data_IF_552959975257
#
_entry.id   IF_552959975257
#
_cell.length_a   1.000
_cell.length_b   1.000
_cell.length_c   1.000
_cell.angle_alpha   90.00
_cell.angle_beta   90.00
_cell.angle_gamma   90.00
#
_symmetry.space_group_name_H-M   'P 1'
#
loop_
_entity.id
_entity.type
_entity.pdbx_description
1 polymer ?
#
# COMPACT_ATOMS: atom_id res chain seq x y z
N UNK A 1 -17.07 2.35 10.31
CA UNK A 1 -15.92 2.81 9.53
C UNK A 1 -15.19 3.85 10.05
N UNK A 2 -13.81 3.86 10.47
CA UNK A 2 -12.51 4.79 11.19
C UNK A 2 -12.87 5.99 10.10
N UNK A 3 -13.02 7.42 11.62
CA UNK A 3 -12.92 8.54 11.51
C UNK A 3 -11.64 9.22 11.08
N UNK A 4 -11.74 10.22 10.15
CA UNK A 4 -10.47 11.12 9.81
C UNK A 4 -9.61 11.37 11.28
N UNK A 5 -10.61 11.39 12.47
CA UNK A 5 -10.10 11.91 13.77
C UNK A 5 -9.29 10.65 14.27
N UNK A 6 -9.26 9.44 13.88
CA UNK A 6 -8.79 8.33 14.30
C UNK A 6 -7.00 8.39 13.90
N UNK A 7 -7.16 9.11 13.15
CA UNK A 7 -5.63 9.24 12.14
C UNK A 7 -4.64 10.58 13.25
N UNK A 8 -5.42 11.28 13.42
CA UNK A 8 -4.53 12.51 13.84
C UNK A 8 -3.61 12.61 14.31
N UNK A 9 -3.36 11.57 15.45
CA UNK A 9 -1.56 11.65 15.76
C UNK A 9 -0.72 11.30 14.42
N UNK A 10 -1.24 10.32 13.35
CA UNK A 10 0.03 10.18 12.38
C UNK A 10 -0.31 11.03 11.37
N UNK A 11 -1.40 11.60 11.32
CA UNK A 11 -1.71 12.62 10.13
C UNK A 11 -2.61 13.98 10.35
N UNK A 12 -2.38 14.73 9.84
CA UNK A 12 -3.74 16.07 9.35
C UNK A 12 -4.41 15.70 9.30
N UNK A 13 -5.82 16.28 9.68
CA UNK A 13 -7.23 16.04 8.31
C UNK A 13 -6.86 16.78 7.00
N UNK A 14 -6.47 17.73 7.07
CA UNK A 14 -5.87 18.41 5.63
C UNK A 14 -4.99 17.51 4.53
N UNK A 15 -3.96 16.75 5.41
CA UNK A 15 -3.37 15.59 4.25
C UNK A 15 -4.56 14.38 4.33
N UNK A 16 -4.78 14.17 5.46
CA UNK A 16 -5.60 12.57 4.65
C UNK A 16 -6.92 13.34 3.79
N UNK A 17 -7.40 14.33 3.63
CA UNK A 17 -8.39 14.67 3.05
C UNK A 17 -7.34 14.70 1.42
N UNK A 18 -6.95 15.37 1.21
CA UNK A 18 -5.63 15.04 0.07
C UNK A 18 -5.17 13.74 -0.09
N UNK A 19 -4.92 13.09 0.68
CA UNK A 19 -4.21 11.36 0.48
C UNK A 19 -5.68 10.63 -0.39
N UNK A 20 -6.68 10.98 -0.13
CA UNK A 20 -7.80 10.02 0.05
C UNK A 20 -8.57 10.73 -1.80
N UNK A 21 -8.34 12.30 -2.40
CA UNK A 21 -8.87 12.66 -3.17
C UNK A 21 -7.66 12.40 -4.23
N UNK A 22 -6.48 11.74 -3.90
CA UNK A 22 -5.16 11.21 -4.83
C UNK A 22 -4.32 12.65 -4.88
N UNK A 23 -4.44 13.72 -4.39
CA UNK A 23 -3.74 14.50 -4.24
C UNK A 23 -2.43 14.50 -3.69
N UNK A 24 -1.94 13.94 -3.13
CA UNK A 24 -0.78 13.75 -2.65
C UNK A 24 -0.38 11.61 -2.43
N UNK A 25 0.91 11.35 -2.93
CA UNK A 25 1.34 10.30 -2.74
C UNK A 25 1.70 10.16 -1.22
N UNK A 26 1.75 9.13 -0.56
CA UNK A 26 2.65 8.96 0.79
C UNK A 26 3.93 8.44 0.67
N UNK A 27 4.63 8.86 1.72
CA UNK A 27 5.75 7.59 1.75
C UNK A 27 5.78 6.59 2.49
N UNK A 28 6.66 5.50 1.96
CA UNK A 28 6.20 3.99 2.53
C UNK A 28 6.23 4.45 3.75
N UNK A 29 7.09 4.93 4.35
CA UNK A 29 7.09 5.34 6.07
C UNK A 29 5.41 6.04 6.91
N UNK A 30 5.28 6.57 6.32
CA UNK A 30 3.10 7.44 6.26
C UNK A 30 2.56 6.62 6.15
N UNK A 31 2.44 5.38 4.85
CA UNK A 31 1.80 4.72 4.42
C UNK A 31 1.72 3.13 5.73
N UNK A 32 3.17 3.01 6.44
CA UNK A 32 2.92 2.03 7.70
C UNK A 32 1.97 2.25 8.82
N UNK A 33 2.20 3.84 8.76
CA UNK A 33 2.28 4.74 10.29
C UNK A 33 0.31 4.74 10.10
N UNK A 34 -0.08 4.73 9.08
CA UNK A 34 -1.83 4.49 8.58
C UNK A 34 -2.21 3.43 8.36
N UNK A 35 -1.66 1.99 7.97
CA UNK A 35 -2.16 1.02 8.33
C UNK A 35 -1.35 0.62 9.81
N UNK A 36 -0.83 0.69 10.65
CA UNK A 36 -1.13 0.49 11.57
C UNK A 36 -2.41 0.97 12.85
N UNK A 37 -2.83 2.38 12.41
CA UNK A 37 -4.13 2.75 12.41
C UNK A 37 -5.78 2.18 12.31
N UNK A 38 -5.04 1.40 10.87
CA UNK A 38 -6.24 0.41 10.27
C UNK A 38 -6.54 -0.92 10.48
N UNK A 39 -5.09 -1.50 11.40
CA UNK A 39 -4.93 -2.65 11.91
C UNK A 39 -4.73 -3.51 10.53
N UNK A 40 -3.79 -2.84 9.63
CA UNK A 40 -3.69 -3.68 8.30
C UNK A 40 -2.65 -3.96 8.17
N UNK A 41 -1.67 -4.80 7.08
CA UNK A 41 -0.61 -4.92 6.81
C UNK A 41 -0.51 -4.00 5.57
N UNK A 42 0.73 -2.70 5.63
CA UNK A 42 0.99 -2.16 4.68
C UNK A 42 0.70 -2.42 2.88
N UNK A 43 1.68 -3.79 2.89
CA UNK A 43 1.30 -4.63 1.93
C UNK A 43 0.03 -4.96 1.28
N UNK A 44 -0.84 -5.14 2.23
CA UNK A 44 -2.56 -5.09 2.06
C UNK A 44 -3.18 -3.77 1.11
N UNK A 45 -3.03 -2.43 1.39
CA UNK A 45 -3.37 -1.36 1.21
C UNK A 45 -2.74 -1.28 -0.39
N UNK A 46 -1.43 -1.69 -0.68
CA UNK A 46 -0.70 -1.46 -1.45
C UNK A 46 -1.49 -2.81 -2.53
N UNK A 47 -1.36 -3.55 -1.79
CA UNK A 47 -2.21 -4.99 -3.17
C UNK A 47 -3.77 -4.40 -3.53
N UNK A 48 -4.79 -3.68 -2.71
CA UNK A 48 -5.91 -2.85 -3.27
C UNK A 48 -5.83 -1.74 -4.41
N UNK A 49 -4.69 -1.06 -4.10
CA UNK A 49 -4.37 0.03 -4.90
C UNK A 49 -3.91 -0.79 -6.59
N UNK A 50 -3.20 -1.51 -6.55
CA UNK A 50 -2.41 -2.10 -7.60
C UNK A 50 -3.15 -3.59 -8.18
N UNK A 51 -4.55 -3.90 -7.40
CA UNK A 51 -4.90 -5.01 -8.04
C UNK A 51 -6.55 -4.94 -7.96
N UNK A 52 -6.91 -3.86 -7.17
CA UNK A 52 -8.49 -3.24 -7.32
C UNK A 52 -8.97 -5.22 -6.56
N UNK A 53 -9.88 -5.57 -6.99
CA UNK A 53 -10.79 -6.97 -6.67
C UNK A 53 -9.96 -8.12 -6.12
N UNK A 54 -10.38 -8.66 -5.37
CA UNK A 54 -9.72 -10.20 -5.07
C UNK A 54 -9.13 -11.14 -6.06
N UNK A 55 -9.61 -10.86 -7.72
CA UNK A 55 -9.46 -11.76 -8.58
C UNK A 55 -8.08 -11.13 -9.26
N UNK A 56 -7.48 -9.58 -9.00
CA UNK A 56 -6.35 -9.18 -9.43
C UNK A 56 -5.49 -9.22 -8.70
N UNK A 57 -6.03 -9.84 -6.89
CA UNK A 57 -4.36 -9.72 -5.95
C UNK A 57 -3.86 -11.07 -6.23
N UNK A 58 -4.21 -11.87 -6.27
CA UNK A 58 -3.51 -13.69 -6.69
C UNK A 58 -2.81 -13.31 -8.14
N UNK A 59 -2.99 -13.05 -9.19
CA UNK A 59 -2.47 -12.37 -10.33
C UNK A 59 -1.51 -11.49 -10.19
N UNK A 60 -1.39 -10.51 -8.87
CA UNK A 60 -0.24 -9.46 -8.46
C UNK A 60 0.76 -10.52 -8.17
N UNK A 61 0.19 -11.12 -7.10
CA UNK A 61 0.94 -11.93 -6.13
C UNK A 61 2.03 -13.17 -7.23
N UNK A 62 1.49 -13.47 -7.72
CA UNK A 62 2.37 -14.70 -8.83
C UNK A 62 3.01 -13.84 -9.69
N UNK A 63 2.78 -13.10 -9.87
CA UNK A 63 4.02 -11.60 -10.77
C UNK A 63 4.81 -11.55 -9.71
N UNK A 64 4.67 -10.69 -9.14
CA UNK A 64 6.10 -10.30 -7.23
C UNK A 64 6.82 -11.45 -7.12
N UNK A 65 5.76 -12.59 -7.11
CA UNK A 65 7.13 -13.83 -6.76
C UNK A 65 7.77 -14.14 -7.58
N UNK A 66 7.29 -14.29 -9.25
CA UNK A 66 8.03 -14.35 -10.50
C UNK A 66 9.45 -13.78 -10.47
N UNK A 67 9.16 -12.47 -10.35
CA UNK A 67 10.04 -11.06 -9.76
C UNK A 67 10.80 -11.14 -8.84
N UNK A 68 10.55 -11.29 -7.94
CA UNK A 68 11.63 -11.70 -6.83
C UNK A 68 12.55 -13.08 -7.48
N UNK A 69 12.00 -14.12 -7.33
CA UNK A 69 12.97 -14.99 -8.15
C UNK A 69 14.16 -14.97 -9.30
N UNK A 70 13.70 -13.98 -10.10
CA UNK A 70 14.38 -13.74 -10.94
C UNK A 70 15.68 -12.45 -10.36
N UNK A 71 15.05 -11.77 -9.48
CA UNK A 71 16.03 -10.65 -9.15
C UNK A 71 17.03 -11.49 -8.40
N UNK A 72 16.37 -12.57 -7.36
CA UNK A 72 17.65 -13.27 -6.16
C UNK A 72 18.45 -14.38 -7.12
N UNK A 73 17.73 -14.51 -8.13
CA UNK A 73 18.58 -15.64 -9.15
C UNK A 73 19.32 -15.06 -10.13
N UNK A 74 19.82 -13.62 -10.02
CA UNK A 74 20.88 -13.20 -10.80
C UNK A 74 19.96 -12.59 -12.45
N UNK A 75 19.06 -13.64 -12.51
CA UNK A 75 18.43 -13.81 -14.00
C UNK A 75 18.15 -11.87 -14.68
N UNK A 76 17.63 -11.07 -13.70
CA UNK A 76 17.00 -9.67 -13.82
C UNK A 76 17.88 -8.84 -14.23
N UNK A 77 19.31 -9.30 -14.85
CA UNK A 77 20.65 -8.31 -15.22
C UNK A 77 21.44 -8.64 -15.99
N UNK A 78 20.92 -9.68 -17.14
CA UNK A 78 21.02 -9.27 -18.28
C UNK A 78 19.93 -9.53 -19.49
#
# INVERSE_FOLDING_TARGET
>A
GLSQEAFSDVSSRTYMSTLERGLKSPTLSKLAALCEVMEIHPLTLLTLAYAGDGKGAEKLFARVQGELEAILSGKASR
#
